data_IF_305450475142
#
_entry.id   IF_305450475142
#
_cell.length_a   1.000
_cell.length_b   1.000
_cell.length_c   1.000
_cell.angle_alpha   90.00
_cell.angle_beta   90.00
_cell.angle_gamma   90.00
#
_symmetry.space_group_name_H-M   'P 1'
#
loop_
_entity.id
_entity.type
_entity.pdbx_description
1 polymer ?
#
# COMPACT_ATOMS: atom_id res chain seq x y z
N UNK A 1 -10.60 -3.41 16.69
CA UNK A 1 -9.39 -3.09 16.37
C UNK A 1 -8.49 -2.36 17.21
N UNK A 2 -7.77 -2.06 18.37
CA UNK A 2 -6.45 -1.09 18.79
C UNK A 2 -6.45 -0.07 17.67
N UNK A 3 -7.19 1.38 17.95
CA UNK A 3 -6.29 2.15 16.79
C UNK A 3 -4.41 2.21 16.78
N UNK A 4 -3.73 1.82 17.52
CA UNK A 4 -2.72 1.89 17.77
C UNK A 4 -1.86 1.09 16.79
N UNK A 5 -2.87 -0.53 16.44
CA UNK A 5 -2.25 -0.91 15.50
C UNK A 5 -2.87 -0.32 14.34
N UNK A 6 -3.33 0.27 14.25
CA UNK A 6 -3.90 0.39 12.51
C UNK A 6 -3.00 1.79 12.97
N UNK A 7 -2.37 2.60 13.41
CA UNK A 7 -1.16 3.29 13.21
C UNK A 7 0.42 2.54 12.76
N UNK A 8 0.73 1.77 13.51
CA UNK A 8 2.12 1.12 13.10
C UNK A 8 1.84 0.32 11.63
N UNK A 9 0.62 0.11 11.37
CA UNK A 9 0.48 -0.94 9.89
C UNK A 9 0.27 0.63 9.03
N UNK A 10 -0.20 1.58 8.85
CA UNK A 10 0.41 2.10 7.72
C UNK A 10 1.72 3.01 7.96
N UNK A 11 1.86 3.76 9.38
CA UNK A 11 3.63 3.78 9.07
C UNK A 11 4.18 2.92 8.30
N UNK A 12 4.20 1.29 8.28
CA UNK A 12 4.45 0.24 7.75
C UNK A 12 4.45 0.82 6.52
N UNK A 13 3.74 0.87 5.92
CA UNK A 13 3.58 0.80 5.06
C UNK A 13 3.77 2.23 4.15
N UNK A 14 4.00 3.24 5.04
CA UNK A 14 4.72 4.65 4.56
C UNK A 14 6.41 4.56 4.56
N UNK A 15 6.61 3.79 5.05
CA UNK A 15 8.19 2.96 5.11
C UNK A 15 9.03 2.37 3.95
N UNK A 16 7.65 1.54 3.73
CA UNK A 16 8.04 0.72 2.05
C UNK A 16 7.58 1.74 0.92
N UNK A 17 7.05 2.47 1.07
CA UNK A 17 6.39 3.24 -0.18
C UNK A 17 8.06 4.31 -0.18
N UNK A 18 8.53 4.80 0.96
CA UNK A 18 10.06 5.41 1.01
C UNK A 18 11.05 4.72 0.39
N UNK A 19 10.97 3.12 0.55
CA UNK A 19 12.02 2.48 0.38
C UNK A 19 11.99 1.85 -0.95
N UNK A 20 10.56 2.15 -1.36
CA UNK A 20 10.40 1.82 -3.03
C UNK A 20 11.18 3.23 -4.19
N UNK A 21 10.52 4.31 -3.58
CA UNK A 21 11.18 5.62 -3.69
C UNK A 21 12.49 6.11 -4.09
N UNK A 22 13.64 5.12 -2.75
CA UNK A 22 14.52 5.50 -2.79
C UNK A 22 15.54 4.25 -3.34
N UNK A 23 14.54 3.33 -3.79
CA UNK A 23 15.26 1.95 -4.47
C UNK A 23 15.54 2.75 -6.39
N UNK A 24 14.01 3.49 -6.54
CA UNK A 24 14.18 3.63 -7.68
C UNK A 24 15.53 5.11 -8.07
N UNK A 25 15.57 5.62 -6.53
CA UNK A 25 16.68 6.68 -6.78
C UNK A 25 17.86 6.28 -6.53
N UNK A 26 17.89 5.17 -6.84
CA UNK A 26 19.56 4.13 -6.51
C UNK A 26 20.50 4.29 -5.08
N UNK A 27 19.58 4.74 -4.26
CA UNK A 27 19.94 5.26 -3.08
C UNK A 27 19.88 3.45 -2.23
N UNK A 28 20.36 2.94 -2.97
CA UNK A 28 19.87 1.46 -1.80
C UNK A 28 20.34 1.06 -0.39
N UNK A 29 21.08 1.62 0.39
CA UNK A 29 21.44 1.71 1.75
C UNK A 29 20.33 2.22 2.13
N UNK A 30 19.24 3.49 2.21
CA UNK A 30 18.48 3.97 2.64
C UNK A 30 17.52 3.33 2.63
N UNK A 31 17.17 2.68 0.88
CA UNK A 31 16.32 1.61 0.66
C UNK A 31 16.08 0.43 1.49
N UNK A 32 17.34 -0.11 1.79
CA UNK A 32 16.88 -1.48 2.71
C UNK A 32 16.87 -1.41 3.97
N UNK A 33 17.52 0.20 4.93
CA UNK A 33 16.95 0.85 5.90
C UNK A 33 15.08 0.95 6.20
N UNK A 34 14.63 1.69 4.94
CA UNK A 34 13.55 1.72 5.30
C UNK A 34 12.70 0.40 5.14
N UNK A 35 13.13 -0.55 4.48
CA UNK A 35 12.58 -1.96 4.21
C UNK A 35 12.33 -2.66 5.79
N UNK A 36 13.52 -2.66 6.46
CA UNK A 36 14.01 -2.89 7.64
C UNK A 36 12.63 -2.45 8.55
N UNK A 37 12.42 -0.72 8.54
CA UNK A 37 11.36 0.12 9.22
C UNK A 37 10.36 -0.72 8.79
N UNK A 38 10.17 -0.71 7.97
CA UNK A 38 8.77 -1.23 7.74
C UNK A 38 8.31 -2.83 8.24
N UNK A 39 8.59 -3.47 8.22
CA UNK A 39 9.05 -4.75 8.93
C UNK A 39 8.80 -4.50 10.11
N UNK A 40 10.07 -3.99 10.84
CA UNK A 40 9.53 -3.70 12.63
C UNK A 40 8.32 -2.99 12.60
N UNK A 41 7.64 -2.13 11.85
CA UNK A 41 6.35 -1.55 12.38
C UNK A 41 5.41 -2.58 12.31
N UNK A 42 5.59 -3.27 11.28
CA UNK A 42 4.35 -4.39 10.82
C UNK A 42 4.33 -5.12 11.85
N UNK A 43 5.87 -6.01 12.48
CA UNK A 43 5.36 -6.47 13.78
C UNK A 43 5.29 -5.80 14.61
N UNK A 44 5.26 -4.80 15.20
CA UNK A 44 5.10 -3.79 16.40
C UNK A 44 3.42 -4.03 16.29
N UNK A 45 2.74 -3.69 15.28
CA UNK A 45 0.89 -3.53 15.16
C UNK A 45 0.63 -4.91 15.49
N UNK A 46 1.42 -6.13 15.61
CA UNK A 46 0.88 -7.15 15.99
C UNK A 46 0.78 -7.34 17.42
N UNK A 47 1.66 -6.56 17.86
CA UNK A 47 1.70 -6.75 19.38
C UNK A 47 0.31 -6.21 19.87
N UNK A 48 -0.19 -5.33 19.29
CA UNK A 48 -1.59 -4.34 20.21
C UNK A 48 -2.85 -5.73 19.83
N UNK A 49 -2.86 -6.70 18.80
CA UNK A 49 -3.75 -7.05 18.58
C UNK A 49 -3.72 -8.53 19.33
N UNK A 50 -2.53 -9.67 18.45
CA UNK A 50 -2.12 -10.87 18.85
C UNK A 50 -1.76 -10.72 20.21
N UNK A 51 -0.99 -9.98 21.11
CA UNK A 51 -0.14 -9.53 22.19
C UNK A 51 -1.01 -9.09 23.66
N UNK A 52 -2.00 -8.46 22.74
CA UNK A 52 -2.87 -7.31 23.88
C UNK A 52 -2.15 -5.99 24.30
N UNK A 53 -0.93 -5.72 23.88
CA UNK A 53 -0.04 -5.13 24.95
C UNK A 53 1.32 -3.98 23.98
N UNK A 54 1.86 -3.55 24.49
CA UNK A 54 2.86 -2.50 23.95
C UNK A 54 3.84 -3.29 23.16
N UNK A 55 4.34 -2.88 22.17
CA UNK A 55 5.28 -3.58 21.90
C UNK A 55 6.50 -3.51 22.41
N UNK A 56 7.74 -4.06 22.60
CA UNK A 56 9.11 -3.58 23.16
C UNK A 56 10.06 -2.78 22.24
N UNK A 57 10.82 -1.64 23.39
CA UNK A 57 11.40 -0.91 22.73
C UNK A 57 12.77 -1.10 22.14
N UNK A 58 12.82 -2.32 21.17
CA UNK A 58 13.63 -3.01 20.08
C UNK A 58 13.53 -2.92 19.42
N UNK A 59 14.83 -2.56 17.82
CA UNK A 59 14.66 -3.50 16.84
C UNK A 59 15.34 -3.75 15.89
N UNK A 60 15.33 -5.36 16.92
CA UNK A 60 15.76 -6.47 16.24
C UNK A 60 14.40 -7.07 16.06
N UNK A 61 14.09 -7.43 14.70
CA UNK A 61 13.14 -7.96 14.24
C UNK A 61 12.76 -9.84 14.66
N UNK A 62 13.85 -10.33 14.72
CA UNK A 62 13.90 -11.48 14.93
C UNK A 62 13.61 -11.46 16.70
N UNK A 63 13.45 -10.86 17.62
CA UNK A 63 13.06 -10.61 18.69
C UNK A 63 11.60 -10.22 18.64
N UNK A 64 10.97 -9.45 17.95
CA UNK A 64 9.93 -8.89 17.82
C UNK A 64 9.07 -10.30 17.20
N UNK A 65 9.56 -11.06 16.14
CA UNK A 65 8.72 -12.20 15.12
C UNK A 65 8.76 -13.37 16.54
N UNK A 66 9.84 -13.61 17.12
CA UNK A 66 9.76 -14.63 18.23
C UNK A 66 8.85 -14.54 19.02
N UNK A 67 8.66 -13.60 19.96
CA UNK A 67 7.26 -12.85 20.02
C UNK A 67 5.95 -13.28 20.04
N UNK A 68 6.05 -13.17 18.69
CA UNK A 68 4.52 -13.09 17.83
C UNK A 68 4.42 -14.46 17.66
N UNK A 69 5.41 -15.51 17.26
CA UNK A 69 5.24 -16.87 16.99
C UNK A 69 4.88 -17.30 18.23
N UNK A 70 5.47 -17.23 19.10
CA UNK A 70 4.93 -17.69 20.62
C UNK A 70 3.64 -17.50 20.92
N UNK A 71 2.67 -16.36 20.20
CA UNK A 71 1.37 -15.83 20.34
C UNK A 71 0.59 -16.89 19.25
N UNK A 72 1.10 -17.48 18.67
CA UNK A 72 0.70 -18.48 17.39
C UNK A 72 0.09 -18.16 16.04
N UNK A 73 1.11 -16.95 15.79
CA UNK A 73 1.38 -16.60 14.22
C UNK A 73 2.68 -17.05 13.86
N UNK A 74 2.71 -17.84 12.97
CA UNK A 74 3.46 -18.55 12.20
C UNK A 74 3.85 -17.91 11.22
N UNK A 75 5.20 -17.39 10.28
CA UNK A 75 5.03 -17.62 9.14
C UNK A 75 6.45 -18.58 8.77
N UNK A 76 6.35 -18.57 7.37
CA UNK A 76 7.02 -19.16 6.68
C UNK A 76 8.85 -19.62 7.11
N UNK A 77 9.47 -20.60 7.41
CA UNK A 77 10.74 -20.82 7.67
C UNK A 77 11.96 -19.55 6.82
N UNK A 78 11.05 -19.99 5.53
CA UNK A 78 12.22 -19.02 4.77
C UNK A 78 11.85 -17.56 4.69
N UNK A 79 10.78 -17.31 5.03
CA UNK A 79 10.24 -15.64 5.57
C UNK A 79 11.10 -15.16 6.81
N UNK A 80 11.22 -16.27 7.82
CA UNK A 80 11.83 -16.15 9.31
C UNK A 80 13.19 -15.97 8.60
N UNK A 81 14.02 -16.31 7.96
CA UNK A 81 15.12 -16.27 7.85
C UNK A 81 15.30 -15.05 6.82
N UNK A 82 14.50 -14.59 6.12
CA UNK A 82 14.78 -13.59 5.39
C UNK A 82 14.76 -11.93 6.33
N UNK A 83 13.77 -12.29 7.45
CA UNK A 83 13.41 -11.50 8.42
C UNK A 83 14.71 -10.94 9.48
N UNK A 84 14.81 -12.14 9.66
CA UNK A 84 16.63 -12.49 10.57
C UNK A 84 17.59 -11.26 9.35
N UNK A 85 17.57 -11.22 7.88
CA UNK A 85 18.82 -11.04 7.17
C UNK A 85 18.64 -9.30 7.53
N UNK A 86 17.25 -8.62 7.55
CA UNK A 86 17.25 -7.44 7.80
C UNK A 86 18.00 -6.58 8.71
N UNK A 87 17.90 -7.60 10.19
CA UNK A 87 18.81 -6.60 11.07
C UNK A 87 20.18 -5.98 11.03
N UNK A 88 20.80 -6.60 9.75
CA UNK A 88 21.94 -5.71 9.42
C UNK A 88 21.85 -5.08 9.35
N UNK A 89 20.65 -4.21 8.12
CA UNK A 89 20.44 -2.84 8.06
C UNK A 89 19.75 -1.85 8.57
N UNK A 90 19.40 -2.17 10.18
CA UNK A 90 19.85 -1.90 10.92
C UNK A 90 20.62 -0.70 11.44
N UNK A 91 21.93 -1.34 11.01
CA UNK A 91 23.01 -0.55 11.64
C UNK A 91 23.66 -0.56 9.87
N UNK A 92 24.16 -1.05 9.40
CA UNK A 92 24.76 -1.48 8.28
C UNK A 92 24.44 -0.16 6.97
N UNK A 93 23.09 -0.04 6.96
CA UNK A 93 22.57 1.15 6.53
C UNK A 93 22.97 2.58 6.59
N UNK A 94 23.22 2.78 7.69
CA UNK A 94 23.84 3.89 8.29
C UNK A 94 24.77 4.45 9.06
N UNK A 95 25.93 3.58 9.40
CA UNK A 95 26.86 4.06 10.13
C UNK A 95 28.05 3.64 9.13
N UNK A 96 29.14 4.35 9.48
CA UNK A 96 30.27 3.55 8.30
C UNK A 96 30.76 2.60 9.44
N UNK A 97 31.04 2.51 10.52
CA UNK A 97 31.92 1.92 11.29
C UNK A 97 31.16 0.23 11.65
N UNK A 98 29.93 0.48 11.53
CA UNK A 98 28.94 -0.80 11.04
C UNK A 98 29.23 -1.48 9.78
N UNK A 99 29.37 -0.54 8.51
CA UNK A 99 29.11 -0.91 7.21
C UNK A 99 31.08 -1.27 6.94
N UNK A 100 31.95 -1.32 7.88
CA UNK A 100 33.41 -1.04 7.43
C UNK A 100 34.04 -0.75 6.18
N UNK A 101 32.63 0.89 6.24
CA UNK A 101 33.24 1.57 4.84
C UNK A 101 31.81 2.90 4.48
N UNK A 102 31.86 3.24 3.64
CA UNK A 102 30.57 4.21 3.05
C UNK A 102 29.26 3.11 3.14
N UNK A 103 28.46 3.13 4.23
CA UNK A 103 26.81 2.49 3.25
C UNK A 103 26.54 2.59 2.08
N UNK A 104 26.16 3.54 1.57
CA UNK A 104 25.90 3.39 0.14
C UNK A 104 26.95 2.39 -1.04
N UNK A 105 28.14 2.10 -0.80
CA UNK A 105 29.02 1.34 -1.05
C UNK A 105 28.60 0.23 -0.76
N UNK A 106 28.49 -0.18 0.78
CA UNK A 106 28.90 -1.77 0.95
C UNK A 106 27.48 -2.47 1.10
N UNK A 107 26.29 -1.10 0.62
CA UNK A 107 24.65 -1.97 0.64
C UNK A 107 24.18 -2.78 -0.76
N UNK A 108 24.11 -3.39 -1.66
CA UNK A 108 24.50 -3.67 -2.86
C UNK A 108 22.71 -3.44 -3.26
N UNK A 109 22.04 -2.74 -5.04
CA UNK A 109 21.08 -3.05 -4.98
C UNK A 109 20.83 -4.69 -4.95
N UNK A 110 21.14 -5.38 -5.04
CA UNK A 110 20.82 -6.90 -4.58
C UNK A 110 20.26 -7.37 -3.01
N UNK A 111 20.59 -6.08 -2.24
CA UNK A 111 20.07 -6.46 -0.77
C UNK A 111 19.10 -5.34 -0.52
N UNK A 112 18.85 -4.33 -1.07
CA UNK A 112 18.08 -3.82 -1.54
C UNK A 112 16.48 -4.21 -1.76
N UNK A 113 16.70 -4.93 -2.81
CA UNK A 113 15.96 -5.71 -3.55
C UNK A 113 15.29 -6.73 -2.76
N UNK A 114 16.20 -7.27 -2.35
CA UNK A 114 15.58 -8.65 -0.95
C UNK A 114 14.90 -8.20 0.10
N UNK A 115 15.71 -7.02 0.87
CA UNK A 115 15.10 -6.09 1.81
C UNK A 115 13.47 -5.57 1.03
N UNK A 116 12.98 -5.05 -0.02
CA UNK A 116 12.23 -4.41 -0.87
C UNK A 116 10.85 -5.93 -0.55
N UNK A 117 11.29 -7.14 -1.04
CA UNK A 117 10.31 -8.21 -1.00
C UNK A 117 9.95 -9.02 0.19
N UNK A 118 11.13 -8.66 1.05
CA UNK A 118 10.79 -9.26 2.10
C UNK A 118 9.77 -8.84 2.92
N UNK A 119 9.75 -6.96 2.72
CA UNK A 119 8.60 -6.10 3.47
C UNK A 119 7.59 -6.00 2.84
N UNK A 120 7.46 -6.07 1.60
CA UNK A 120 6.11 -6.27 0.78
C UNK A 120 5.52 -7.60 1.35
N UNK A 121 5.87 -9.12 1.46
CA UNK A 121 5.28 -10.15 2.15
C UNK A 121 4.78 -9.33 3.32
N UNK A 122 5.81 -9.56 3.85
CA UNK A 122 5.42 -9.53 5.66
C UNK A 122 4.02 -8.05 5.58
N UNK A 123 4.04 -6.95 5.16
CA UNK A 123 3.33 -6.45 5.47
C UNK A 123 2.23 -7.37 4.87
N UNK A 124 2.00 -7.67 3.38
CA UNK A 124 0.65 -8.25 3.34
C UNK A 124 0.22 -9.06 4.14
N UNK A 125 0.90 -10.16 4.65
CA UNK A 125 0.87 -11.54 5.77
C UNK A 125 -0.08 -10.83 6.92
N UNK A 126 0.75 -9.38 7.08
CA UNK A 126 0.60 -8.69 9.01
C UNK A 126 -0.31 -8.05 8.41
N UNK A 127 -1.07 -7.57 7.20
CA UNK A 127 -2.59 -6.55 7.08
C UNK A 127 -3.61 -7.83 6.98
N UNK A 128 -3.61 -8.97 6.50
CA UNK A 128 -4.39 -9.68 6.19
C UNK A 128 -4.77 -10.53 7.42
N UNK A 129 -3.83 -10.43 8.60
CA UNK A 129 -4.03 -10.69 9.63
C UNK A 129 -5.02 -9.62 10.66
N UNK A 130 -4.38 -8.38 10.24
CA UNK A 130 -5.42 -7.54 11.28
C UNK A 130 -6.81 -7.44 9.82
N UNK A 131 -6.82 -7.45 8.83
CA UNK A 131 -8.15 -7.30 8.19
C UNK A 131 -8.83 -8.45 9.23
N UNK A 132 -8.33 -9.97 9.29
CA UNK A 132 -9.53 -10.63 9.91
C UNK A 132 -9.93 -10.38 11.41
N UNK A 133 -9.48 -9.38 12.25
CA UNK A 133 -9.65 -8.94 13.26
C UNK A 133 -10.39 -7.44 13.33
N UNK A 134 -10.96 -7.04 12.22
CA UNK A 134 -11.50 -5.65 11.90
C UNK A 134 -10.41 -4.34 11.75
N UNK A 135 -9.76 -4.93 10.66
CA UNK A 135 -9.03 -3.70 9.99
C UNK A 135 -9.75 -2.96 8.78
N UNK A 136 -10.22 -2.08 8.12
CA UNK A 136 -10.94 -1.85 7.18
C UNK A 136 -9.83 -1.52 6.45
N UNK A 137 -8.86 -1.74 6.17
CA UNK A 137 -7.39 -1.31 5.38
C UNK A 137 -7.64 0.47 4.47
N UNK A 138 -8.86 -0.03 4.26
CA UNK A 138 -8.76 1.77 3.37
C UNK A 138 -9.29 2.88 4.35
N UNK A 139 -9.03 3.94 4.73
CA UNK A 139 -9.67 5.05 5.79
C UNK A 139 -10.93 5.11 5.02
N UNK A 140 -12.29 5.46 5.88
CA UNK A 140 -13.48 5.23 5.65
C UNK A 140 -13.86 6.97 4.79
N UNK A 141 -12.85 7.66 5.54
CA UNK A 141 -12.64 8.96 4.83
C UNK A 141 -12.34 8.93 2.65
N UNK A 142 -11.84 8.36 2.76
CA UNK A 142 -10.98 7.69 1.39
C UNK A 142 -12.86 7.14 0.17
N UNK A 143 -13.36 6.85 1.43
CA UNK A 143 -14.54 6.28 0.86
C UNK A 143 -15.65 6.94 1.20
N UNK A 144 -15.63 8.09 1.95
CA UNK A 144 -16.45 9.07 1.40
C UNK A 144 -16.09 9.93 0.54
N UNK A 145 -14.85 10.32 0.03
CA UNK A 145 -14.26 10.91 -1.33
C UNK A 145 -14.64 10.28 -2.67
N UNK A 146 -14.65 9.19 -2.78
CA UNK A 146 -15.05 7.64 -4.13
C UNK A 146 -16.56 8.77 -4.20
N UNK A 147 -17.64 8.25 -3.21
CA UNK A 147 -18.82 8.15 -2.67
C UNK A 147 -19.02 9.46 -3.15
N UNK A 148 -18.82 10.91 -2.70
CA UNK A 148 -18.42 12.18 -3.45
C UNK A 148 -18.58 12.41 -4.94
N UNK A 149 -17.12 11.74 -5.33
CA UNK A 149 -17.11 12.06 -6.44
C UNK A 149 -17.81 11.35 -7.56
N UNK A 150 -18.34 10.14 -7.46
CA UNK A 150 -19.25 9.10 -8.29
C UNK A 150 -20.26 9.97 -8.09
N UNK A 151 -21.05 10.59 -6.96
CA UNK A 151 -22.10 11.03 -7.23
C UNK A 151 -21.89 12.68 -8.42
N UNK A 152 -20.68 13.27 -7.60
CA UNK A 152 -20.63 14.10 -8.99
C UNK A 152 -20.67 14.03 -10.29
N UNK A 153 -20.38 13.02 -10.54
CA UNK A 153 -19.90 12.28 -12.20
C UNK A 153 -21.37 12.39 -12.30
N UNK A 154 -22.19 11.23 -11.96
CA UNK A 154 -23.84 11.06 -11.91
C UNK A 154 -24.55 12.75 -12.12
N UNK A 155 -24.22 13.45 -10.94
CA UNK A 155 -25.13 14.80 -11.22
C UNK A 155 -24.54 15.55 -12.76
N UNK A 156 -23.20 14.81 -13.75
CA UNK A 156 -23.20 15.57 -15.23
C UNK A 156 -23.98 14.61 -16.07
N UNK A 157 -25.05 14.21 -15.30
CA UNK A 157 -25.83 13.27 -16.38
C UNK A 157 -25.55 12.14 -16.51
N UNK A 158 -24.42 11.32 -16.36
CA UNK A 158 -23.19 10.32 -16.47
C UNK A 158 -24.13 9.04 -15.67
N UNK A 159 -24.51 8.22 -16.16
CA UNK A 159 -25.03 7.08 -15.48
C UNK A 159 -23.54 5.80 -14.72
N UNK A 160 -23.52 5.94 -13.53
CA UNK A 160 -22.79 5.20 -13.56
C UNK A 160 -23.04 3.72 -12.94
N UNK A 161 -22.59 2.20 -14.00
CA UNK A 161 -23.39 1.32 -13.81
C UNK A 161 -22.25 0.58 -12.78
N UNK A 162 -21.17 0.51 -12.77
CA UNK A 162 -20.03 0.16 -11.76
C UNK A 162 -18.80 0.66 -11.14
N UNK A 163 -18.47 0.54 -10.39
CA UNK A 163 -17.16 1.74 -9.46
C UNK A 163 -16.24 0.79 -8.94
N UNK A 164 -15.13 1.06 -9.11
CA UNK A 164 -14.06 0.10 -8.39
C UNK A 164 -13.17 1.14 -7.96
N UNK A 165 -12.38 1.23 -6.58
CA UNK A 165 -11.31 1.71 -5.96
C UNK A 165 -10.25 0.43 -6.27
N UNK A 166 -9.10 0.88 -6.63
CA UNK A 166 -8.09 0.12 -7.12
C UNK A 166 -6.52 1.24 -6.71
N UNK A 167 -5.68 0.20 -6.78
CA UNK A 167 -4.48 1.29 -6.34
C UNK A 167 -3.95 1.14 -4.81
N UNK A 168 -3.85 2.56 -4.36
CA UNK A 168 -3.08 2.23 -2.88
C UNK A 168 -3.74 2.49 -2.10
N UNK A 169 -5.07 2.90 -2.12
CA UNK A 169 -5.89 3.17 -0.91
C UNK A 169 -6.82 1.26 -0.82
N UNK A 170 -7.07 0.96 -1.99
CA UNK A 170 -7.38 -0.76 -2.06
C UNK A 170 -6.53 -1.48 -1.41
N UNK A 171 -5.28 -1.43 -1.63
CA UNK A 171 -4.28 -2.54 -1.44
C UNK A 171 -3.68 -2.41 0.04
N UNK A 172 -4.31 -1.14 0.45
CA UNK A 172 -3.58 -1.00 1.53
C UNK A 172 -2.31 -0.39 2.17
N UNK A 173 -1.61 0.34 0.86
CA UNK A 173 -0.57 0.50 1.29
C UNK A 173 -0.13 2.33 0.31
N UNK A 174 -1.21 2.86 1.18
CA UNK A 174 -1.44 4.11 0.76
C UNK A 174 -0.57 5.34 1.65
N UNK A 175 0.02 6.12 1.25
CA UNK A 175 0.45 7.05 1.87
C UNK A 175 -0.27 8.64 1.99
N UNK A 176 -0.08 9.48 3.02
CA UNK A 176 -1.02 10.73 2.72
C UNK A 176 -0.89 11.42 1.39
N UNK A 177 0.06 11.27 1.04
CA UNK A 177 -0.03 11.63 -0.43
C UNK A 177 -0.91 11.35 -1.54
N UNK A 178 -0.70 10.29 -1.56
CA UNK A 178 -1.58 9.23 -3.15
C UNK A 178 -2.66 9.69 -3.14
N UNK A 179 -3.16 9.70 -4.27
CA UNK A 179 -4.20 9.62 -4.82
C UNK A 179 -5.26 8.34 -4.79
N UNK A 180 -6.57 8.81 -5.11
CA UNK A 180 -7.55 8.07 -5.34
C UNK A 180 -7.37 7.50 -6.68
N UNK A 181 -7.39 6.35 -6.80
CA UNK A 181 -7.64 5.33 -8.19
C UNK A 181 -8.75 4.80 -8.27
N UNK A 182 -9.49 5.53 -9.15
CA UNK A 182 -11.38 4.84 -9.74
C UNK A 182 -11.55 4.35 -10.90
N UNK A 183 -11.74 3.50 -11.20
CA UNK A 183 -12.38 2.56 -12.75
C UNK A 183 -13.95 2.80 -12.48
N UNK A 184 -14.40 4.08 -13.47
CA UNK A 184 -15.71 3.94 -13.35
C UNK A 184 -16.15 3.36 -14.95
N UNK A 185 -17.04 2.65 -15.05
CA UNK A 185 -18.24 2.25 -15.83
C UNK A 185 -19.06 2.56 -16.27
N UNK A 186 -19.57 3.03 -17.35
CA UNK A 186 -20.65 3.85 -18.03
C UNK A 186 -21.32 3.77 -19.40
N UNK A 187 -22.32 3.52 -19.39
CA UNK A 187 -22.63 3.18 -21.17
C UNK A 187 -22.58 4.67 -21.51
N UNK A 188 -22.94 5.65 -20.83
CA UNK A 188 -23.11 7.18 -21.32
C UNK A 188 -21.63 7.45 -21.93
N UNK A 189 -20.65 6.76 -21.52
CA UNK A 189 -19.30 7.01 -21.97
C UNK A 189 -19.60 6.72 -23.20
N UNK A 190 -20.18 6.03 -24.30
CA UNK A 190 -19.97 5.73 -25.35
C UNK A 190 -20.04 6.92 -26.69
N UNK A 191 -19.56 6.87 -27.36
CA UNK A 191 -19.42 7.89 -28.75
C UNK A 191 -18.50 9.53 -28.13
N UNK A 192 -18.08 9.40 -26.64
CA UNK A 192 -17.21 10.29 -25.95
C UNK A 192 -15.80 10.00 -26.05
N UNK A 193 -14.72 10.96 -26.98
CA UNK A 193 -13.24 11.07 -26.99
C UNK A 193 -12.96 10.50 -24.82
N UNK A 194 -11.92 9.84 -25.25
CA UNK A 194 -11.45 9.44 -24.13
C UNK A 194 -11.09 10.69 -22.95
N UNK A 195 -10.16 11.27 -24.13
CA UNK A 195 -9.58 13.04 -23.32
C UNK A 195 -11.13 13.89 -22.93
N UNK A 196 -12.17 13.69 -23.40
CA UNK A 196 -13.55 14.76 -22.80
C UNK A 196 -13.81 13.70 -21.47
N UNK A 197 -14.26 12.29 -21.38
CA UNK A 197 -14.21 11.70 -19.97
C UNK A 197 -13.29 12.25 -19.45
N UNK A 198 -12.13 12.23 -19.40
CA UNK A 198 -11.12 12.68 -18.46
C UNK A 198 -11.36 13.98 -18.20
N UNK A 199 -11.10 15.33 -18.98
CA UNK A 199 -11.68 16.56 -18.50
C UNK A 199 -12.99 16.39 -17.89
N UNK A 200 -14.31 15.89 -18.12
CA UNK A 200 -15.29 15.64 -17.00
C UNK A 200 -14.82 15.20 -15.88
N UNK A 201 -14.14 14.17 -15.70
CA UNK A 201 -13.88 13.84 -14.39
C UNK A 201 -12.85 14.61 -13.71
N UNK A 202 -11.71 15.77 -14.20
CA UNK A 202 -11.50 16.70 -13.63
C UNK A 202 -11.98 17.74 -13.25
N UNK A 203 -13.18 18.18 -14.04
CA UNK A 203 -14.15 19.08 -13.74
C UNK A 203 -14.97 19.37 -12.97
N UNK A 204 -15.14 17.79 -12.45
CA UNK A 204 -15.90 17.27 -11.42
C UNK A 204 -15.58 17.52 -9.79
N UNK A 205 -14.11 16.74 -10.07
CA UNK A 205 -12.69 16.85 -8.87
C UNK A 205 -12.65 18.24 -8.58
N UNK A 206 -12.58 19.31 -9.36
CA UNK A 206 -12.59 20.76 -9.11
C UNK A 206 -13.49 21.34 -8.80
N UNK A 207 -14.79 21.20 -9.24
CA UNK A 207 -16.16 21.85 -8.64
C UNK A 207 -15.89 21.36 -7.09
N UNK A 208 -15.95 19.78 -7.35
CA UNK A 208 -15.95 19.45 -5.42
C UNK A 208 -15.35 19.97 -4.52
N UNK A 209 -14.16 20.27 -5.23
CA UNK A 209 -13.04 20.58 -4.02
C UNK A 209 -12.36 19.78 -2.83
N UNK A 210 -12.15 18.43 -3.63
CA UNK A 210 -11.71 17.29 -2.95
C UNK A 210 -10.15 17.64 -2.76
N UNK A 211 -10.12 17.00 -1.43
CA UNK A 211 -8.37 17.20 -0.82
C UNK A 211 -7.47 16.16 -1.27
N UNK A 212 -8.04 15.27 -1.77
CA UNK A 212 -7.17 13.92 -3.12
C UNK A 212 -7.37 13.86 -4.35
N UNK A 213 -6.54 14.13 -4.71
CA UNK A 213 -6.49 13.73 -6.38
C UNK A 213 -7.24 12.45 -7.04
N UNK A 214 -8.38 12.43 -7.92
CA UNK A 214 -8.98 11.70 -8.04
C UNK A 214 -8.29 10.87 -9.36
N UNK A 215 -7.76 10.09 -9.87
CA UNK A 215 -7.52 9.55 -11.01
C UNK A 215 -8.56 8.55 -11.79
N UNK A 216 -8.72 8.53 -12.46
CA UNK A 216 -10.24 7.70 -13.26
C UNK A 216 -9.64 7.07 -13.98
N UNK A 217 -10.07 5.70 -14.64
CA UNK A 217 -10.50 5.20 -15.94
C UNK A 217 -11.53 5.20 -16.23
N UNK A 218 -12.14 5.83 -16.68
CA UNK A 218 -13.65 6.17 -17.15
C UNK A 218 -14.07 4.98 -18.59
N UNK A 219 -14.36 3.58 -18.57
CA UNK A 219 -14.50 2.65 -19.19
C UNK A 219 -16.19 2.32 -19.76
N UNK A 220 -16.18 2.26 -21.12
CA UNK A 220 -17.91 1.88 -21.48
C UNK A 220 -17.70 0.40 -20.88
N UNK A 221 -19.03 -0.28 -20.44
CA UNK A 221 -18.99 -1.84 -20.42
C UNK A 221 -18.37 -2.58 -20.98
N UNK A 222 -18.41 -2.27 -22.76
CA UNK A 222 -17.07 -3.05 -23.28
C UNK A 222 -15.80 -2.64 -23.57
N UNK A 223 -15.59 -1.58 -23.09
CA UNK A 223 -13.97 -1.08 -23.35
C UNK A 223 -14.06 -1.98 -21.65
N UNK A 224 -14.47 -1.82 -20.86
CA UNK A 224 -13.85 -2.36 -19.56
C UNK A 224 -13.95 -3.78 -19.72
N UNK A 225 -14.83 -4.70 -20.27
CA UNK A 225 -14.79 -6.09 -20.34
C UNK A 225 -13.63 -6.56 -21.12
N UNK A 226 -12.92 -5.45 -22.70
CA UNK A 226 -11.91 -6.21 -23.07
C UNK A 226 -10.47 -5.52 -21.99
N UNK A 227 -10.44 -4.51 -21.44
CA UNK A 227 -9.51 -4.24 -20.15
C UNK A 227 -9.00 -4.98 -19.20
N UNK A 228 -10.40 -5.63 -19.11
CA UNK A 228 -10.34 -6.99 -17.82
C UNK A 228 -9.08 -7.94 -18.50
N UNK A 229 -9.28 -8.23 -20.18
CA UNK A 229 -8.11 -9.16 -20.66
C UNK A 229 -6.94 -8.69 -21.28
N UNK A 230 -6.75 -7.24 -21.82
CA UNK A 230 -5.93 -6.86 -22.13
C UNK A 230 -4.81 -5.45 -21.68
N UNK A 231 -5.52 -5.22 -20.71
CA UNK A 231 -5.04 -3.93 -19.73
C UNK A 231 -3.98 -4.73 -18.32
N UNK A 232 -3.03 -4.62 -18.67
CA UNK A 232 -1.77 -4.58 -17.53
C UNK A 232 -2.64 -3.82 -15.98
N UNK A 233 -2.88 -2.69 -16.20
CA UNK A 233 -3.18 -1.98 -15.17
C UNK A 233 -4.84 -2.82 -14.24
N UNK A 234 -5.71 -2.78 -15.50
CA UNK A 234 -6.75 -3.34 -14.94
C UNK A 234 -6.84 -5.13 -14.33
N UNK A 235 -5.92 -5.81 -15.31
CA UNK A 235 -5.36 -7.03 -14.34
C UNK A 235 -4.90 -6.95 -13.15
N UNK A 236 -4.29 -6.06 -13.25
CA UNK A 236 -3.47 -6.25 -11.13
C UNK A 236 -4.58 -5.58 -10.27
N UNK A 237 -5.41 -4.32 -10.85
CA UNK A 237 -6.12 -3.93 -10.20
C UNK A 237 -7.04 -4.85 -9.64
N UNK A 238 -7.66 -6.28 -10.34
CA UNK A 238 -8.82 -6.71 -10.01
C UNK A 238 -8.32 -7.91 -9.39
N UNK A 239 -7.17 -7.95 -8.87
CA UNK A 239 -6.83 -8.93 -7.99
C UNK A 239 -7.04 -8.36 -6.37
N UNK A 240 -7.22 -7.18 -6.43
CA UNK A 240 -8.06 -6.61 -5.13
C UNK A 240 -8.40 -5.34 -4.79
N UNK A 241 -9.27 -4.96 -6.09
CA UNK A 241 -9.67 -4.04 -5.97
C UNK A 241 -11.23 -3.99 -5.05
N UNK A 242 -11.95 -2.94 -4.48
CA UNK A 242 -13.09 -2.65 -3.98
C UNK A 242 -14.44 -1.88 -4.77
N UNK A 243 -15.15 -2.99 -4.87
CA UNK A 243 -16.21 -2.88 -5.62
C UNK A 243 -16.92 -1.67 -4.78
N UNK A 244 -17.24 -0.02 -5.20
CA UNK A 244 -17.66 0.75 -4.49
C UNK A 244 -19.13 1.00 -5.07
N UNK A 245 -19.80 0.72 -6.12
CA UNK A 245 -21.21 0.80 -7.17
C UNK A 245 -21.42 -0.50 -7.59
#
# INVERSE_FOLDING_TARGET
MRREAVFWIREAWADLCSAKVLYGARRWNASAFYGHQAVEKALKSLYFVALRREPPNTHVLTELYREIKRAGIEFSPGLEERIAELNKFYSVSRYPDAAAGQPYEVVTKGDADRSLKTAEEVLELVENLLRAVGYEGTPSRILEIVNKFIRGIEETGIRVVEAYLFGSYARGDWIEESDVDLIIVSPDFGGMRWLDRLDLAAKVWLRLGLEKWVEVLPYTPEEFKRAREESAVVKDAERYWIKVR
#
